data_IF_410579432373
#
_entry.id   IF_410579432373
#
_cell.length_a   1.000
_cell.length_b   1.000
_cell.length_c   1.000
_cell.angle_alpha   90.00
_cell.angle_beta   90.00
_cell.angle_gamma   90.00
#
_symmetry.space_group_name_H-M   'P 1'
#
loop_
_entity.id
_entity.type
_entity.pdbx_description
1 polymer ?
#
# COMPACT_ATOMS: atom_id res chain seq x y z
N UNK A 1 -9.00 46.02 -45.96
CA UNK A 1 -9.59 45.66 -44.43
C UNK A 1 -10.47 44.62 -44.75
N UNK A 2 -10.42 43.69 -45.50
CA UNK A 2 -11.40 42.51 -45.18
C UNK A 2 -10.70 41.41 -45.21
N UNK A 3 -8.89 41.72 -44.90
CA UNK A 3 -7.88 40.21 -44.43
C UNK A 3 -7.69 40.18 -43.67
N UNK A 4 -7.51 40.60 -42.31
CA UNK A 4 -7.55 41.19 -41.15
C UNK A 4 -7.95 40.63 -40.22
N UNK A 5 -9.95 40.09 -40.48
CA UNK A 5 -10.68 38.98 -39.39
C UNK A 5 -10.71 37.54 -40.05
N UNK A 6 -10.00 37.20 -40.55
CA UNK A 6 -9.45 36.09 -40.98
C UNK A 6 -8.22 35.22 -40.37
N UNK A 7 -7.47 36.02 -39.65
CA UNK A 7 -6.76 35.72 -39.02
C UNK A 7 -6.78 35.34 -37.20
N UNK A 8 -7.94 35.98 -37.07
CA UNK A 8 -8.12 36.20 -35.64
C UNK A 8 -9.02 34.73 -34.86
N UNK A 9 -9.34 34.32 -36.24
CA UNK A 9 -10.27 32.93 -35.51
C UNK A 9 -9.66 31.80 -36.15
N UNK A 10 -7.90 31.96 -36.23
CA UNK A 10 -7.15 30.76 -36.06
C UNK A 10 -6.86 30.24 -35.19
N UNK A 11 -6.34 31.16 -34.54
CA UNK A 11 -5.64 31.39 -32.95
C UNK A 11 -6.15 30.76 -31.64
N UNK A 12 -7.81 30.71 -31.67
CA UNK A 12 -8.62 30.18 -30.63
C UNK A 12 -8.37 28.62 -30.47
N UNK A 13 -8.37 27.97 -31.72
CA UNK A 13 -8.49 26.71 -31.89
C UNK A 13 -7.31 25.66 -31.78
N UNK A 14 -6.49 26.13 -31.25
CA UNK A 14 -5.45 25.35 -30.54
C UNK A 14 -4.96 25.28 -29.39
N UNK A 15 -5.34 26.31 -28.46
CA UNK A 15 -5.50 26.15 -26.77
C UNK A 15 -6.41 25.12 -26.52
N UNK A 16 -7.14 24.45 -27.13
CA UNK A 16 -8.19 23.59 -26.28
C UNK A 16 -7.92 21.49 -25.92
N UNK A 17 -6.72 21.81 -26.80
CA UNK A 17 -6.33 20.44 -26.76
C UNK A 17 -5.41 19.69 -25.32
N UNK A 18 -4.76 19.96 -25.16
CA UNK A 18 -4.29 19.99 -24.09
C UNK A 18 -4.54 20.19 -22.58
N UNK A 19 -5.89 21.12 -22.53
CA UNK A 19 -6.57 21.23 -20.95
C UNK A 19 -7.47 19.92 -21.40
N UNK A 20 -8.18 19.40 -22.70
CA UNK A 20 -9.24 17.94 -22.19
C UNK A 20 -8.45 16.95 -22.01
N UNK A 21 -6.93 16.87 -21.97
CA UNK A 21 -6.47 15.26 -21.79
C UNK A 21 -6.04 15.05 -20.03
N UNK A 22 -5.86 16.46 -19.43
CA UNK A 22 -5.81 16.31 -18.12
C UNK A 22 -6.91 15.92 -17.33
N UNK A 23 -8.24 16.31 -17.73
CA UNK A 23 -9.83 15.85 -17.26
C UNK A 23 -10.06 14.47 -16.96
N UNK A 24 -9.55 14.00 -17.86
CA UNK A 24 -9.47 12.53 -18.24
C UNK A 24 -8.84 11.30 -17.46
N UNK A 25 -7.59 12.08 -16.63
CA UNK A 25 -6.49 11.12 -15.79
C UNK A 25 -7.05 10.48 -14.56
N UNK A 26 -7.81 9.40 -15.12
CA UNK A 26 -8.27 8.50 -13.69
C UNK A 26 -7.27 7.66 -13.45
N UNK A 27 -6.28 7.85 -12.19
CA UNK A 27 -5.24 7.13 -11.97
C UNK A 27 -5.58 6.02 -11.48
N UNK A 28 -4.59 5.04 -12.59
CA UNK A 28 -5.16 3.18 -12.05
C UNK A 28 -5.41 3.03 -10.66
N UNK A 29 -6.14 1.80 -10.14
CA UNK A 29 -6.39 1.83 -9.10
C UNK A 29 -5.62 1.30 -8.19
N UNK A 30 -4.29 0.52 -8.16
CA UNK A 30 -3.20 0.14 -7.78
C UNK A 30 -2.71 1.45 -7.74
N UNK A 31 -2.29 2.56 -8.89
CA UNK A 31 -1.90 3.58 -7.91
C UNK A 31 -2.44 4.86 -7.05
N UNK A 32 -3.91 4.92 -7.01
CA UNK A 32 -4.34 4.93 -5.81
C UNK A 32 -4.39 4.36 -4.45
N UNK A 33 -4.58 2.72 -4.69
CA UNK A 33 -4.39 2.44 -3.44
C UNK A 33 -3.03 2.14 -2.90
N UNK A 34 -2.17 2.83 -3.94
CA UNK A 34 -0.74 2.78 -2.94
C UNK A 34 -0.26 3.98 -2.52
N UNK A 35 -1.08 5.39 -2.95
CA UNK A 35 -1.03 6.58 -2.50
C UNK A 35 -1.83 6.52 -0.91
N UNK A 36 -2.75 6.12 -1.02
CA UNK A 36 -3.62 5.78 -0.04
C UNK A 36 -2.73 4.99 1.17
N UNK A 37 -2.14 3.80 0.77
CA UNK A 37 -1.17 3.32 1.95
C UNK A 37 -0.17 3.83 2.38
N UNK A 38 0.05 4.66 1.51
CA UNK A 38 1.72 5.73 1.94
C UNK A 38 1.02 7.03 3.15
N UNK A 39 0.14 7.33 2.92
CA UNK A 39 -0.54 8.43 3.40
C UNK A 39 -1.25 7.62 4.98
N UNK A 40 -1.71 6.54 4.98
CA UNK A 40 -1.72 5.59 6.36
C UNK A 40 -0.44 5.29 6.76
N UNK A 41 0.57 4.93 5.94
CA UNK A 41 1.54 4.38 6.62
C UNK A 41 2.55 5.81 7.28
N UNK A 42 2.27 7.00 7.16
CA UNK A 42 2.76 8.01 7.31
C UNK A 42 1.72 8.53 8.89
N UNK A 43 0.70 8.62 9.02
CA UNK A 43 -0.18 8.43 9.47
C UNK A 43 0.45 7.44 10.92
N UNK A 44 0.72 6.43 11.02
CA UNK A 44 1.11 5.15 11.90
C UNK A 44 2.64 5.18 12.37
N UNK A 45 3.39 6.44 11.87
CA UNK A 45 4.57 6.37 11.63
C UNK A 45 5.67 6.77 13.57
N UNK A 46 4.68 7.15 13.99
CA UNK A 46 5.02 6.99 15.46
C UNK A 46 4.16 6.22 16.56
N UNK A 47 3.53 5.30 15.82
CA UNK A 47 2.81 4.30 16.61
C UNK A 47 3.66 3.10 17.49
N UNK A 48 3.18 2.99 18.62
CA UNK A 48 4.02 1.67 19.38
C UNK A 48 3.90 0.39 19.38
N UNK A 49 4.47 -0.18 19.44
CA UNK A 49 4.06 -1.67 18.88
C UNK A 49 4.17 -2.12 20.40
N UNK A 50 2.57 -2.52 20.36
CA UNK A 50 2.11 -3.04 21.59
C UNK A 50 0.99 -4.41 20.89
N UNK A 51 1.07 -5.66 21.69
CA UNK A 51 0.67 -6.70 21.20
C UNK A 51 -0.85 -6.81 21.88
N UNK A 52 -1.97 -7.11 20.69
CA UNK A 52 -3.14 -7.05 20.89
C UNK A 52 -3.93 -5.65 20.24
N UNK A 53 -2.98 -4.91 20.40
CA UNK A 53 -3.31 -3.81 19.45
C UNK A 53 -3.70 -3.23 18.40
N UNK A 54 -4.24 -2.51 18.28
CA UNK A 54 -5.24 -1.70 16.56
C UNK A 54 -5.34 -0.60 16.38
N UNK A 55 -4.84 0.52 17.01
CA UNK A 55 -4.69 1.25 16.69
C UNK A 55 -3.93 2.48 16.47
N UNK A 56 -3.60 3.73 16.37
CA UNK A 56 -2.76 4.68 16.00
C UNK A 56 -2.34 4.62 17.62
N UNK A 57 -2.77 4.46 18.56
CA UNK A 57 -2.20 4.51 19.79
C UNK A 57 -1.27 3.28 20.29
N UNK A 58 -1.62 2.33 19.60
CA UNK A 58 -1.10 1.19 20.15
C UNK A 58 -1.61 0.10 19.32
N UNK A 59 -0.42 -0.84 18.45
CA UNK A 59 -0.73 -1.99 17.07
C UNK A 59 0.62 -2.72 17.44
N UNK A 60 0.00 -4.01 16.95
CA UNK A 60 0.97 -5.22 16.62
C UNK A 60 1.05 -5.28 15.30
N UNK A 61 1.91 -6.08 14.55
CA UNK A 61 2.03 -6.09 13.29
C UNK A 61 0.62 -6.36 12.64
N UNK A 62 -0.44 -7.49 12.66
CA UNK A 62 -1.57 -7.84 12.06
C UNK A 62 -2.92 -6.66 12.49
N UNK A 63 -2.28 -6.07 13.49
CA UNK A 63 -3.53 -4.87 14.11
C UNK A 63 -3.54 -3.88 13.44
N UNK A 64 -1.93 -3.32 12.45
CA UNK A 64 -1.64 -2.49 11.75
C UNK A 64 -2.28 -2.99 10.60
N UNK A 65 -2.27 -4.05 9.90
CA UNK A 65 -2.68 -4.45 8.58
C UNK A 65 -3.66 -4.77 8.44
N UNK A 66 -4.70 -4.87 9.41
CA UNK A 66 -5.98 -4.97 9.33
C UNK A 66 -6.59 -3.74 9.32
N UNK A 67 -6.11 -3.01 10.35
CA UNK A 67 -6.88 -1.36 10.62
C UNK A 67 -6.32 -0.51 9.26
N UNK A 68 -5.02 -0.58 8.28
CA UNK A 68 -4.63 -0.26 7.08
C UNK A 68 -5.96 -0.58 5.86
N UNK A 69 -5.89 -2.04 6.05
CA UNK A 69 -6.56 -2.51 4.64
C UNK A 69 -8.17 -2.06 5.09
N UNK A 70 -8.39 -1.73 6.30
CA UNK A 70 -9.94 -1.48 6.44
C UNK A 70 -10.36 0.16 5.72
N UNK A 71 -9.49 0.64 6.15
CA UNK A 71 -9.60 2.04 5.45
C UNK A 71 -10.07 2.00 3.46
N UNK A 72 -9.26 0.75 3.46
CA UNK A 72 -9.61 0.44 2.13
C UNK A 72 -10.41 -0.45 1.81
N UNK A 73 -11.46 -0.35 2.64
CA UNK A 73 -12.67 -1.33 2.50
C UNK A 73 -12.36 -2.95 1.99
N UNK A 74 -11.14 -3.50 2.87
CA UNK A 74 -11.08 -4.57 2.80
C UNK A 74 -11.02 -5.04 4.24
N UNK A 75 -11.95 -6.21 4.30
CA UNK A 75 -11.62 -6.85 5.19
C UNK A 75 -10.79 -8.03 5.77
N UNK A 76 -10.23 -8.24 6.82
CA UNK A 76 -9.44 -9.61 7.00
C UNK A 76 -8.94 -9.54 8.62
N UNK A 77 -8.86 -10.74 9.12
CA UNK A 77 -8.69 -11.06 10.28
C UNK A 77 -7.83 -10.62 10.96
N UNK A 78 -8.24 -10.73 12.33
CA UNK A 78 -7.13 -9.93 12.99
C UNK A 78 -5.88 -10.99 13.38
N UNK A 79 -5.74 -11.93 13.65
CA UNK A 79 -3.79 -12.62 13.78
C UNK A 79 -3.22 -12.78 12.33
N UNK A 80 -1.96 -12.57 12.80
CA UNK A 80 -1.16 -13.04 11.70
C UNK A 80 -1.60 -14.55 11.18
N UNK A 81 -1.76 -15.24 11.88
CA UNK A 81 -2.02 -17.14 11.51
C UNK A 81 -3.40 -16.69 10.92
N UNK A 82 -4.32 -16.39 11.16
CA UNK A 82 -5.35 -16.48 10.51
C UNK A 82 -5.70 -15.56 8.95
N UNK A 83 -4.49 -14.28 9.43
CA UNK A 83 -4.40 -13.56 8.07
C UNK A 83 -3.27 -14.46 6.88
N UNK A 84 -2.44 -15.46 7.81
CA UNK A 84 -1.99 -16.08 6.81
C UNK A 84 -2.67 -17.52 6.06
N UNK A 85 -3.40 -17.86 7.07
CA UNK A 85 -4.77 -18.88 7.03
C UNK A 85 -5.58 -18.97 5.84
N UNK A 86 -6.17 -17.25 5.61
CA UNK A 86 -7.28 -17.08 4.83
C UNK A 86 -6.78 -16.12 3.52
N UNK A 87 -7.83 -15.93 2.54
CA UNK A 87 -7.01 -15.15 1.75
C UNK A 87 -6.66 -15.93 0.31
N UNK A 88 -6.60 -15.76 -0.61
CA UNK A 88 -6.43 -16.26 -1.82
C UNK A 88 -4.59 -16.21 -2.15
N UNK A 89 -3.43 -17.53 -1.94
CA UNK A 89 -2.44 -17.46 -1.98
C UNK A 89 -2.00 -16.84 -3.10
N UNK A 90 -1.05 -16.05 -3.07
CA UNK A 90 -0.41 -15.28 -3.98
C UNK A 90 1.54 -15.31 -4.05
N UNK A 91 1.75 -16.22 -5.92
CA UNK A 91 3.39 -16.21 -5.75
C UNK A 91 4.04 -15.18 -5.45
N UNK A 92 5.30 -15.02 -5.42
CA UNK A 92 6.06 -13.92 -5.09
C UNK A 92 6.35 -12.89 -6.17
N UNK A 93 6.20 -13.07 -7.61
CA UNK A 93 6.14 -13.03 -8.66
C UNK A 93 5.54 -12.18 -9.20
N UNK A 94 4.32 -12.59 -7.98
CA UNK A 94 2.59 -12.14 -9.07
C UNK A 94 2.04 -11.07 -7.73
N UNK A 95 2.86 -10.68 -6.81
CA UNK A 95 2.52 -9.32 -5.79
C UNK A 95 2.03 -7.88 -6.36
N UNK A 96 1.27 -7.82 -5.89
CA UNK A 96 0.26 -6.19 -5.85
C UNK A 96 0.21 -5.62 -4.68
N UNK A 97 -0.30 -4.19 -4.98
CA UNK A 97 -0.27 -3.34 -4.24
C UNK A 97 -1.16 -3.39 -3.08
N UNK A 98 -0.95 -3.97 -1.53
CA UNK A 98 -2.11 -4.16 -0.88
C UNK A 98 -2.29 -5.76 -0.33
N UNK A 99 -1.78 -6.35 -0.94
CA UNK A 99 -1.08 -7.91 -0.92
C UNK A 99 -0.58 -8.26 0.70
N UNK A 100 -0.65 -8.85 1.26
CA UNK A 100 -0.19 -9.38 2.54
C UNK A 100 1.07 -10.14 2.55
N UNK A 101 2.59 -10.05 2.62
CA UNK A 101 3.66 -10.48 3.00
C UNK A 101 4.26 -11.38 4.59
N UNK A 102 4.25 -12.42 4.80
CA UNK A 102 4.57 -13.10 6.01
C UNK A 102 5.64 -13.81 5.97
N UNK A 103 6.41 -13.32 7.37
CA UNK A 103 7.87 -13.82 7.46
C UNK A 103 7.71 -14.71 8.82
N UNK A 104 8.66 -15.63 9.07
CA UNK A 104 9.07 -16.15 10.24
C UNK A 104 10.36 -15.51 11.14
N UNK A 105 10.07 -14.72 11.94
CA UNK A 105 11.01 -13.78 12.61
C UNK A 105 11.49 -14.42 13.72
N UNK A 106 10.88 -14.78 14.34
CA UNK A 106 10.81 -15.60 15.87
C UNK A 106 10.43 -14.75 16.67
N UNK A 107 9.65 -13.55 16.48
CA UNK A 107 9.28 -12.22 16.96
C UNK A 107 8.17 -12.18 16.66
N UNK A 108 7.09 -11.41 17.62
CA UNK A 108 5.93 -11.03 17.88
C UNK A 108 4.95 -12.13 17.60
N UNK A 109 3.35 -12.58 17.26
CA UNK A 109 2.84 -13.81 17.86
C UNK A 109 3.30 -14.56 16.70
N UNK A 110 3.04 -16.06 17.80
CA UNK A 110 3.43 -16.79 17.05
C UNK A 110 4.88 -16.98 16.27
N UNK A 111 5.80 -16.35 16.54
CA UNK A 111 7.19 -15.92 16.07
C UNK A 111 7.07 -15.50 14.47
N UNK A 112 5.63 -14.75 14.11
CA UNK A 112 5.55 -14.08 12.82
C UNK A 112 5.33 -13.12 13.06
N UNK A 113 5.34 -12.41 11.64
CA UNK A 113 5.47 -11.25 11.32
C UNK A 113 4.85 -11.08 9.85
N UNK A 114 3.79 -9.78 9.56
CA UNK A 114 3.42 -9.46 8.41
C UNK A 114 3.00 -7.99 7.79
N UNK A 115 3.36 -7.64 6.82
CA UNK A 115 3.10 -6.36 6.39
C UNK A 115 2.43 -6.14 4.76
N UNK A 116 2.26 -5.30 4.61
CA UNK A 116 1.67 -4.74 3.24
C UNK A 116 2.71 -4.32 1.94
N UNK A 117 2.33 -5.17 1.17
CA UNK A 117 3.16 -5.16 0.18
C UNK A 117 2.35 -3.53 -0.90
N UNK A 118 4.02 -2.63 -1.31
CA UNK A 118 3.05 -1.80 -1.80
C UNK A 118 3.92 -1.98 -3.52
N UNK A 119 4.56 -1.73 -4.20
CA UNK A 119 5.58 -1.69 -5.53
C UNK A 119 6.88 -1.93 -5.29
N UNK A 120 7.24 -2.19 -6.67
CA UNK A 120 8.73 -2.00 -6.72
C UNK A 120 9.93 -3.01 -5.52
N UNK A 121 8.86 -4.40 -4.99
CA UNK A 121 9.64 -4.83 -4.27
C UNK A 121 9.67 -4.56 -2.90
N UNK A 122 8.74 -3.42 -2.23
CA UNK A 122 9.26 -2.58 -1.03
C UNK A 122 7.16 -3.17 -0.69
N UNK A 123 8.10 -3.45 1.43
CA UNK A 123 6.34 -3.61 1.93
C UNK A 123 6.57 -2.49 2.95
N UNK A 124 5.23 -1.77 3.49
CA UNK A 124 5.20 -1.56 5.27
C UNK A 124 5.06 -2.75 5.78
N UNK A 125 5.14 -2.19 7.31
CA UNK A 125 5.01 -3.30 8.69
C UNK A 125 4.95 -2.21 9.47
N UNK A 126 4.40 -2.42 10.46
CA UNK A 126 4.48 -2.10 11.91
C UNK A 126 6.23 -2.83 12.82
N UNK A 127 7.07 -1.84 12.80
CA UNK A 127 8.26 -2.35 13.66
C UNK A 127 7.75 -2.41 15.03
N UNK A 128 8.64 -4.09 15.71
CA UNK A 128 8.75 -4.60 16.59
C UNK A 128 9.14 -3.48 17.63
N UNK A 129 9.74 -2.10 16.61
CA UNK A 129 10.68 -1.27 17.53
C UNK A 129 9.53 -0.13 17.21
N UNK A 130 8.49 -0.03 17.45
CA UNK A 130 7.58 0.97 16.90
C UNK A 130 7.75 1.77 15.66
N UNK A 131 6.71 1.98 15.46
CA UNK A 131 6.21 3.23 13.72
C UNK A 131 6.32 2.32 12.77
N UNK A 132 5.45 2.54 12.06
CA UNK A 132 5.31 1.89 10.41
C UNK A 132 6.65 1.82 9.64
N UNK A 133 7.13 1.06 9.07
CA UNK A 133 8.58 1.13 8.05
C UNK A 133 8.36 0.74 6.69
N UNK A 134 8.66 1.26 5.84
CA UNK A 134 8.77 0.51 4.44
C UNK A 134 9.79 -0.03 3.93
N UNK A 135 10.07 -0.97 4.03
CA UNK A 135 11.63 -1.61 3.59
C UNK A 135 11.16 -2.50 2.83
N UNK A 136 12.69 -2.94 1.94
CA UNK A 136 13.01 -3.73 0.84
C UNK A 136 12.38 -5.34 0.95
N UNK A 137 11.89 -5.72 0.27
CA UNK A 137 11.25 -7.75 0.99
C UNK A 137 12.10 -8.41 0.44
N UNK A 138 13.32 -7.85 -0.66
CA UNK A 138 14.65 -9.30 -1.10
C UNK A 138 15.86 -8.13 -0.41
N UNK A 139 15.94 -7.84 0.53
CA UNK A 139 17.31 -7.48 1.65
C UNK A 139 16.89 -8.84 2.07
N UNK A 140 18.47 -9.25 2.47
CA UNK A 140 19.08 -10.15 2.85
C UNK A 140 17.96 -10.75 4.48
N UNK A 141 18.25 -9.62 5.14
CA UNK A 141 16.85 -10.00 6.32
C UNK A 141 15.32 -10.75 6.03
N UNK A 142 15.01 -10.29 5.38
CA UNK A 142 13.32 -10.51 5.16
C UNK A 142 13.24 -11.13 3.98
N UNK A 143 14.24 -11.60 3.07
CA UNK A 143 14.14 -12.40 1.98
C UNK A 143 14.13 -14.26 2.58
N UNK A 144 15.19 -14.28 3.35
CA UNK A 144 15.29 -15.20 3.83
C UNK A 144 14.37 -15.87 5.48
N UNK A 145 13.49 -14.95 5.28
CA UNK A 145 12.37 -15.05 6.55
C UNK A 145 11.16 -15.12 5.93
N UNK A 146 10.66 -14.94 4.68
CA UNK A 146 9.40 -15.02 3.39
C UNK A 146 9.12 -16.33 3.81
N UNK A 147 7.71 -16.54 4.25
CA UNK A 147 6.69 -17.50 4.07
C UNK A 147 5.73 -17.69 3.21
N UNK A 148 5.34 -16.59 2.58
CA UNK A 148 4.05 -16.44 2.00
C UNK A 148 3.55 -15.25 1.67
N UNK A 149 2.44 -15.19 0.99
CA UNK A 149 1.36 -14.24 0.47
C UNK A 149 0.50 -14.46 0.27
N UNK A 150 -0.98 -13.48 0.57
CA UNK A 150 -2.27 -13.58 0.46
C UNK A 150 -2.69 -12.17 0.28
N UNK A 151 -3.71 -11.95 -0.33
CA UNK A 151 -4.49 -11.32 -1.21
C UNK A 151 -6.26 -11.58 -0.76
N UNK A 152 -6.70 -10.41 0.14
CA UNK A 152 -7.73 -10.34 -0.16
C UNK A 152 -9.09 -9.19 -0.62
#
# INVERSE_FOLDING_TARGET
MRHIFFIITIIFFISGCSFYQNLNYRPSYNTNKEARLKVIANEWKKTPYVLGGTSKKRADCSGFTQSALAQLNIRIPRTTKTQLGSGRKVSKSKLQTGDLVFFKTGRGPNGMHVGIYMSKGKFIHLSTKGGVKEVELNSSYWKARYIGARRY
#
